data_IF_322430159638
#
_entry.id   IF_322430159638
#
_cell.length_a   1.000
_cell.length_b   1.000
_cell.length_c   1.000
_cell.angle_alpha   90.00
_cell.angle_beta   90.00
_cell.angle_gamma   90.00
#
_symmetry.space_group_name_H-M   'P 1'
#
loop_
_entity.id
_entity.type
_entity.pdbx_description
1 polymer ?
#
# COMPACT_ATOMS: atom_id res chain seq x y z
N UNK A 1 0.63 10.76 36.42
CA UNK A 1 0.16 10.02 35.52
C UNK A 1 1.32 9.70 34.68
N UNK A 2 1.52 8.05 33.89
CA UNK A 2 2.38 7.85 32.81
C UNK A 2 2.75 8.04 31.98
N UNK A 3 3.69 8.65 31.79
CA UNK A 3 3.81 9.33 30.46
C UNK A 3 4.87 8.75 29.02
N UNK A 4 5.00 7.18 29.30
CA UNK A 4 5.51 6.06 28.42
C UNK A 4 5.18 6.01 27.10
N UNK A 5 5.69 6.17 25.84
CA UNK A 5 5.41 5.65 24.30
C UNK A 5 5.33 4.46 24.47
N UNK A 6 6.08 3.81 24.83
CA UNK A 6 6.37 2.00 25.08
C UNK A 6 6.42 1.61 26.18
N UNK A 7 6.17 -0.11 26.84
CA UNK A 7 6.36 -0.14 27.64
C UNK A 7 7.77 -0.03 28.51
N UNK A 8 8.87 -0.28 27.68
CA UNK A 8 10.11 -0.08 28.38
C UNK A 8 10.69 1.19 27.93
N UNK A 9 9.89 2.23 27.25
CA UNK A 9 10.51 3.39 27.36
C UNK A 9 10.46 4.39 28.61
N UNK A 10 11.91 4.57 28.61
CA UNK A 10 12.70 5.49 29.71
C UNK A 10 13.22 6.74 29.08
N UNK A 11 13.44 6.87 27.99
CA UNK A 11 13.96 8.54 27.04
C UNK A 11 12.69 9.02 27.27
N UNK A 12 11.89 8.87 27.06
CA UNK A 12 10.52 9.50 26.69
C UNK A 12 10.57 10.46 25.68
N UNK A 13 11.26 10.31 24.42
CA UNK A 13 11.89 10.91 23.74
C UNK A 13 12.45 9.91 22.17
N UNK A 14 12.43 10.06 20.89
CA UNK A 14 12.91 9.61 20.09
C UNK A 14 14.50 9.36 19.82
N UNK A 15 15.13 7.97 19.43
CA UNK A 15 16.48 8.04 19.27
C UNK A 15 17.17 8.52 18.66
N UNK A 16 16.19 9.30 17.25
CA UNK A 16 16.77 10.24 16.40
C UNK A 16 15.55 10.81 15.43
N UNK A 17 16.18 11.53 14.61
CA UNK A 17 14.68 12.19 13.48
C UNK A 17 15.05 11.53 12.49
N UNK A 18 13.58 11.45 11.44
CA UNK A 18 13.49 10.77 9.94
C UNK A 18 14.24 11.80 9.32
N UNK A 19 14.82 12.20 9.13
CA UNK A 19 15.48 13.53 8.08
C UNK A 19 16.21 12.90 7.07
N UNK A 20 16.16 11.88 6.68
CA UNK A 20 16.70 11.11 5.58
C UNK A 20 15.52 10.78 4.73
N UNK A 21 14.32 10.58 5.04
CA UNK A 21 13.11 9.93 4.22
C UNK A 21 12.62 11.76 4.38
N UNK A 22 12.46 12.56 5.03
CA UNK A 22 11.10 13.14 5.26
C UNK A 22 11.01 14.13 4.08
N UNK A 23 12.15 15.14 3.33
CA UNK A 23 11.87 15.31 2.07
C UNK A 23 11.38 14.26 0.85
N UNK A 24 11.50 13.16 0.42
CA UNK A 24 10.88 12.39 -0.62
C UNK A 24 9.38 12.44 -0.03
N UNK A 25 9.21 12.17 1.25
CA UNK A 25 7.81 12.10 1.49
C UNK A 25 7.10 13.55 1.32
N UNK A 26 7.71 14.45 1.74
CA UNK A 26 7.04 15.73 1.74
C UNK A 26 6.25 16.19 0.24
N UNK A 27 7.84 15.53 -1.19
CA UNK A 27 7.54 15.82 -2.31
C UNK A 27 6.39 15.00 -2.87
N UNK A 28 6.36 13.44 -2.20
CA UNK A 28 5.22 12.67 -2.73
C UNK A 28 3.50 13.09 -1.75
N UNK A 29 3.54 13.66 -0.69
CA UNK A 29 2.29 14.42 -0.37
C UNK A 29 1.51 15.35 -1.27
N UNK A 30 3.03 16.34 -1.90
CA UNK A 30 2.62 17.20 -2.55
C UNK A 30 2.13 17.11 -4.24
N UNK A 31 2.63 16.13 -4.99
CA UNK A 31 2.54 15.15 -5.79
C UNK A 31 0.54 14.81 -6.07
N UNK A 32 0.49 14.12 -5.03
CA UNK A 32 -0.86 13.19 -4.89
C UNK A 32 -2.16 14.28 -4.78
N UNK A 33 -1.85 15.17 -4.38
CA UNK A 33 -2.81 16.18 -4.46
C UNK A 33 -3.16 17.32 -5.33
N UNK A 34 -2.32 16.65 -6.82
CA UNK A 34 -2.63 17.18 -7.83
C UNK A 34 -3.39 16.88 -8.93
N UNK A 35 -4.29 17.83 -9.69
CA UNK A 35 -5.38 16.67 -10.07
C UNK A 35 -4.73 16.22 -11.59
N UNK A 36 -5.29 15.03 -12.04
CA UNK A 36 -4.78 14.27 -12.59
C UNK A 36 -3.33 13.62 -12.64
N UNK A 37 -3.36 12.92 -11.14
CA UNK A 37 -2.18 12.28 -10.48
C UNK A 37 -2.39 10.58 -10.78
N UNK A 38 -3.86 10.40 -10.67
CA UNK A 38 -4.67 9.18 -11.06
C UNK A 38 -4.37 9.23 -12.61
N UNK A 39 -4.25 8.53 -13.87
CA UNK A 39 -3.43 8.82 -15.23
C UNK A 39 -4.06 7.76 -16.13
N UNK A 40 -4.28 6.61 -15.69
CA UNK A 40 -4.22 5.61 -16.26
C UNK A 40 -5.38 4.82 -15.68
N UNK A 41 -5.96 3.86 -16.10
CA UNK A 41 -7.14 2.64 -16.07
C UNK A 41 -6.31 1.80 -15.33
N UNK A 42 -6.59 1.69 -13.74
CA UNK A 42 -5.93 0.60 -13.08
C UNK A 42 -6.99 -0.73 -13.29
N UNK A 43 -7.81 -0.86 -14.07
CA UNK A 43 -8.09 -2.24 -14.45
C UNK A 43 -7.06 -2.95 -15.67
N UNK A 44 -6.70 -1.81 -16.79
CA UNK A 44 -5.62 -2.36 -17.50
C UNK A 44 -4.50 -2.22 -16.81
N UNK A 45 -4.08 -1.26 -16.41
CA UNK A 45 -2.38 -1.51 -15.57
C UNK A 45 -2.37 -2.20 -14.66
N UNK A 46 -3.16 -2.36 -13.67
CA UNK A 46 -2.99 -3.10 -12.41
C UNK A 46 -3.03 -4.37 -12.00
N UNK A 47 -4.39 -4.32 -12.26
CA UNK A 47 -4.85 -5.40 -11.90
C UNK A 47 -4.29 -7.16 -12.65
N UNK A 48 -3.70 -6.54 -13.95
CA UNK A 48 -2.74 -8.11 -14.81
C UNK A 48 -2.24 -8.14 -13.75
N UNK A 49 -1.43 -7.82 -13.04
CA UNK A 49 -0.04 -7.85 -12.39
C UNK A 49 -0.38 -8.71 -10.79
N UNK A 50 -1.74 -7.95 -10.45
CA UNK A 50 -2.35 -8.41 -8.85
C UNK A 50 -3.06 -9.90 -9.25
N UNK A 51 -3.98 -9.62 -10.21
CA UNK A 51 -4.52 -11.16 -10.57
C UNK A 51 -3.28 -12.23 -10.90
N UNK A 52 -2.43 -11.68 -11.53
CA UNK A 52 -0.80 -12.75 -11.75
C UNK A 52 -0.78 -13.42 -10.25
N UNK A 53 -0.59 -12.06 -9.07
CA UNK A 53 -0.23 -12.45 -8.11
C UNK A 53 -0.98 -13.74 -7.38
N UNK A 54 -1.47 -13.38 -6.89
CA UNK A 54 -3.05 -14.04 -6.94
C UNK A 54 -2.86 -15.69 -7.55
N UNK A 55 -2.67 -15.60 -8.72
CA UNK A 55 -2.83 -17.07 -9.51
C UNK A 55 -1.88 -18.02 -9.78
N UNK A 56 -0.11 -17.30 -8.82
CA UNK A 56 0.64 -17.68 -9.07
C UNK A 56 0.50 -19.23 -8.16
N UNK A 57 1.42 -20.27 -8.45
CA UNK A 57 1.19 -21.63 -7.85
C UNK A 57 1.69 -21.65 -6.09
N UNK A 58 0.90 -21.64 -5.38
CA UNK A 58 1.00 -21.37 -3.85
C UNK A 58 1.56 -20.36 -3.28
N UNK A 59 -0.04 -19.30 -3.82
CA UNK A 59 -0.38 -18.17 -3.21
C UNK A 59 -1.40 -18.26 -2.44
N UNK A 60 -0.85 -17.74 -1.34
CA UNK A 60 -1.84 -17.35 -0.34
C UNK A 60 -2.98 -16.59 0.16
N UNK A 61 -3.54 -16.10 -1.49
CA UNK A 61 -4.17 -15.18 -1.59
C UNK A 61 -5.15 -15.50 -3.24
N UNK A 62 -6.96 -15.16 -2.76
CA UNK A 62 -7.48 -15.31 -3.72
C UNK A 62 -8.26 -14.09 -4.30
N UNK A 63 -8.23 -13.24 -5.44
CA UNK A 63 -8.82 -12.15 -5.83
C UNK A 63 -10.29 -12.03 -5.75
N UNK A 64 -11.15 -11.84 -4.89
CA UNK A 64 -12.35 -11.73 -5.09
C UNK A 64 -12.56 -10.59 -5.68
N UNK A 65 -12.12 -9.39 -6.29
CA UNK A 65 -12.71 -8.27 -6.91
C UNK A 65 -12.32 -7.60 -7.11
N UNK A 66 -12.16 -6.23 -7.79
CA UNK A 66 -11.49 -5.26 -7.96
C UNK A 66 -12.37 -3.85 -8.43
N UNK A 67 -11.97 -2.51 -7.75
CA UNK A 67 -12.97 -1.54 -8.53
C UNK A 67 -12.55 -0.29 -8.08
N UNK A 68 -12.49 0.89 -9.19
CA UNK A 68 -11.97 2.21 -9.32
C UNK A 68 -13.02 2.86 -8.78
N UNK A 69 -12.76 3.13 -7.18
CA UNK A 69 -13.82 4.27 -6.56
C UNK A 69 -14.06 5.79 -6.97
N UNK A 70 -14.67 6.57 -6.66
CA UNK A 70 -15.31 7.91 -7.09
C UNK A 70 -13.96 8.50 -6.54
N UNK A 71 -13.31 8.45 -5.62
CA UNK A 71 -12.04 8.85 -5.02
C UNK A 71 -11.11 9.42 -5.37
N UNK A 72 -10.96 8.00 -6.94
CA UNK A 72 -9.66 7.53 -7.44
C UNK A 72 -8.77 6.40 -7.12
N UNK A 73 -9.57 6.07 -5.84
CA UNK A 73 -8.50 4.61 -5.27
C UNK A 73 -9.26 3.56 -5.89
N UNK A 74 -8.08 2.48 -5.78
CA UNK A 74 -8.73 1.20 -6.56
C UNK A 74 -8.66 0.94 -4.84
N UNK A 75 -9.82 -0.18 -5.24
CA UNK A 75 -10.02 -0.78 -4.19
C UNK A 75 -9.90 -2.73 -5.04
N UNK A 76 -9.02 -3.29 -4.04
CA UNK A 76 -8.98 -4.74 -4.37
C UNK A 76 -9.31 -5.66 -3.15
N UNK A 77 -10.19 -6.53 -3.13
CA UNK A 77 -10.41 -7.54 -2.10
C UNK A 77 -9.71 -8.94 -2.62
N UNK A 78 -9.24 -9.19 -1.47
CA UNK A 78 -8.49 -10.65 -1.64
C UNK A 78 -9.18 -11.38 -0.59
N UNK A 79 -8.93 -12.60 -0.55
CA UNK A 79 -9.19 -13.61 0.53
C UNK A 79 -8.08 -14.39 0.51
N UNK A 80 -7.45 -14.76 2.44
CA UNK A 80 -6.70 -15.71 2.13
C UNK A 80 -7.22 -17.27 2.28
N UNK A 81 -5.87 -17.87 1.40
CA UNK A 81 -6.55 -19.75 0.86
C UNK A 81 -5.70 -20.32 2.16
N UNK A 82 -5.10 -19.80 2.93
CA UNK A 82 -4.74 -20.96 4.15
C UNK A 82 -5.81 -21.25 5.00
N UNK A 83 -5.44 -22.63 5.77
CA UNK A 83 -5.78 -23.34 6.40
C UNK A 83 -6.87 -22.84 7.86
N UNK A 84 -7.45 -23.36 8.57
CA UNK A 84 -8.31 -22.62 9.99
C UNK A 84 -6.95 -22.92 10.49
N UNK A 85 -7.22 -21.88 11.46
CA UNK A 85 -6.28 -21.47 13.26
C UNK A 85 -4.99 -20.73 12.70
N UNK A 86 -4.66 -20.08 12.17
CA UNK A 86 -3.19 -19.27 12.13
C UNK A 86 -3.76 -18.33 12.88
N UNK A 87 -3.16 -17.95 13.97
CA UNK A 87 -3.33 -17.19 14.95
C UNK A 87 -3.43 -15.33 15.29
N UNK A 88 -2.41 -15.35 14.54
CA UNK A 88 -1.75 -13.94 13.67
C UNK A 88 -2.76 -13.13 12.34
N UNK A 89 -3.11 -11.86 12.09
CA UNK A 89 -4.05 -11.72 10.84
C UNK A 89 -2.70 -11.56 9.94
N UNK A 90 -3.76 -12.38 8.62
CA UNK A 90 -2.76 -12.29 7.33
C UNK A 90 -2.48 -10.70 6.81
N UNK A 91 -2.52 -9.70 7.37
CA UNK A 91 -2.21 -8.03 7.02
C UNK A 91 -0.71 -8.03 6.59
N UNK A 92 0.12 -8.99 7.82
CA UNK A 92 1.77 -8.65 7.42
C UNK A 92 1.67 -9.47 5.88
N UNK A 93 1.52 -10.38 5.95
CA UNK A 93 1.81 -11.24 4.37
C UNK A 93 1.48 -10.58 3.15
N UNK A 94 -0.32 -9.95 3.58
CA UNK A 94 -1.14 -9.22 2.58
C UNK A 94 -0.01 -8.26 2.13
N UNK A 95 0.77 -7.31 2.67
CA UNK A 95 1.42 -6.22 2.46
C UNK A 95 2.35 -6.68 1.26
N UNK A 96 3.10 -7.21 1.02
CA UNK A 96 3.93 -8.00 -0.04
C UNK A 96 2.80 -7.94 -1.24
N UNK A 97 1.53 -8.28 -1.21
CA UNK A 97 0.43 -8.62 -2.63
C UNK A 97 0.62 -7.44 -3.31
N UNK A 98 0.83 -5.85 -2.94
CA UNK A 98 0.68 -4.71 -4.31
C UNK A 98 2.10 -4.44 -4.41
N UNK A 99 2.98 -5.06 -3.95
CA UNK A 99 4.44 -5.27 -4.67
C UNK A 99 4.90 -5.46 -5.99
N UNK A 100 4.19 -5.87 -7.01
CA UNK A 100 4.31 -6.22 -8.08
C UNK A 100 3.75 -5.46 -9.16
N UNK A 101 2.86 -4.34 -8.52
CA UNK A 101 2.60 -2.83 -8.80
C UNK A 101 3.27 -2.29 -8.56
N UNK A 102 4.48 -2.05 -7.93
CA UNK A 102 5.56 -0.85 -6.90
C UNK A 102 6.23 -0.07 -8.04
N UNK A 103 6.14 1.39 -8.40
CA UNK A 103 6.41 1.79 -9.35
C UNK A 103 8.12 2.75 -8.44
N UNK A 104 8.24 3.98 -8.82
CA UNK A 104 9.83 4.71 -8.14
C UNK A 104 9.30 5.00 -6.84
N UNK A 105 8.11 5.68 -6.84
CA UNK A 105 7.79 5.53 -4.91
C UNK A 105 6.34 4.59 -5.26
N UNK A 106 6.59 4.15 -3.84
CA UNK A 106 5.89 2.95 -3.51
C UNK A 106 5.77 3.45 -1.88
N UNK A 107 4.60 4.01 -1.37
CA UNK A 107 4.06 3.96 -0.33
C UNK A 107 3.15 2.94 0.88
N UNK A 108 3.26 2.14 1.67
CA UNK A 108 2.11 1.47 2.25
C UNK A 108 2.05 1.62 3.79
N UNK A 109 0.44 1.58 4.35
CA UNK A 109 0.37 2.14 5.10
C UNK A 109 -0.97 0.53 5.76
N UNK A 110 -0.68 0.30 7.07
CA UNK A 110 -1.79 -0.61 7.98
C UNK A 110 -3.12 0.68 7.94
N UNK A 111 -3.79 0.47 7.55
CA UNK A 111 -5.24 1.08 8.21
C UNK A 111 -5.10 0.89 9.43
N UNK A 112 -5.92 -0.93 9.17
CA UNK A 112 -6.42 -1.58 10.26
C UNK A 112 -6.38 -2.89 10.83
N UNK A 113 -6.95 -4.05 10.89
CA UNK A 113 -6.64 -5.25 10.64
C UNK A 113 -6.55 -6.11 9.69
N UNK A 114 -7.41 -5.38 8.61
CA UNK A 114 -7.59 -6.47 7.54
C UNK A 114 -7.31 -5.25 6.06
N UNK A 115 -7.22 -4.17 6.35
CA UNK A 115 -6.84 -3.22 5.35
C UNK A 115 -5.72 -2.51 5.42
N UNK A 116 -4.74 -2.54 4.16
CA UNK A 116 -3.86 -1.59 4.11
C UNK A 116 -4.12 -0.86 2.28
N UNK A 117 -3.38 0.12 2.40
CA UNK A 117 -3.02 1.61 1.46
C UNK A 117 -1.76 1.10 1.29
N UNK A 118 -2.28 1.22 -0.18
CA UNK A 118 -0.66 2.41 -0.71
C UNK A 118 -0.49 2.90 -1.89
N UNK A 119 0.03 3.68 -2.13
CA UNK A 119 0.53 5.13 -2.87
C UNK A 119 1.68 3.96 -3.79
N UNK A 120 1.45 3.90 -5.97
CA UNK A 120 2.43 3.80 -6.03
C UNK A 120 2.67 4.40 -7.31
N UNK A 121 3.69 5.41 -7.83
CA UNK A 121 3.73 6.19 -8.87
C UNK A 121 5.24 6.62 -9.03
N UNK A 122 5.34 7.40 -10.19
CA UNK A 122 6.34 8.36 -10.47
C UNK A 122 6.46 10.21 -9.81
N UNK A 123 7.26 10.77 -9.52
CA UNK A 123 7.26 11.61 -9.33
C UNK A 123 8.13 12.93 -10.27
N UNK A 124 7.94 13.72 -10.00
CA UNK A 124 8.84 14.85 -11.28
C UNK A 124 10.09 14.57 -11.11
N UNK A 125 10.86 14.40 -12.11
CA UNK A 125 12.27 13.97 -12.29
C UNK A 125 12.61 12.32 -12.05
N UNK A 126 11.60 11.76 -11.97
CA UNK A 126 11.49 9.87 -11.93
C UNK A 126 11.76 9.21 -13.18
N UNK A 127 11.62 9.61 -14.16
CA UNK A 127 11.75 9.21 -15.76
C UNK A 127 11.10 11.02 -16.75
N UNK A 128 11.17 10.35 -17.83
CA UNK A 128 10.71 11.15 -18.76
C UNK A 128 8.96 11.71 -18.85
N UNK A 129 8.18 11.25 -18.03
CA UNK A 129 6.97 11.53 -18.06
C UNK A 129 6.47 12.35 -16.99
N UNK A 130 5.21 12.82 -16.94
CA UNK A 130 4.79 13.99 -15.94
C UNK A 130 4.54 12.75 -14.67
N UNK A 131 4.47 13.34 -13.96
CA UNK A 131 4.13 12.74 -12.32
C UNK A 131 3.25 12.25 -12.24
N UNK A 132 2.58 11.17 -12.36
CA UNK A 132 1.76 10.05 -12.14
C UNK A 132 1.57 8.73 -11.35
N UNK A 133 0.43 7.71 -10.67
CA UNK A 133 0.56 6.77 -10.27
C UNK A 133 -1.15 6.65 -9.86
N UNK A 134 -1.36 5.56 -9.01
CA UNK A 134 -2.15 4.95 -8.36
C UNK A 134 -2.82 5.22 -6.65
N UNK A 135 -3.75 4.97 -6.07
CA UNK A 135 -3.49 4.73 -4.76
C UNK A 135 -4.73 3.08 -5.05
N UNK A 136 -4.28 2.84 -3.99
CA UNK A 136 -4.81 1.18 -4.16
C UNK A 136 -5.25 1.16 -2.79
N UNK A 137 -6.56 0.61 -2.06
CA UNK A 137 -7.02 -0.23 -1.33
C UNK A 137 -6.99 -1.99 -1.13
N UNK A 138 -6.26 -2.01 -0.51
CA UNK A 138 -6.14 -3.56 -0.48
C UNK A 138 -7.20 -4.24 1.06
N UNK A 139 -8.25 -4.89 0.66
CA UNK A 139 -8.71 -5.30 1.81
C UNK A 139 -8.38 -7.20 1.29
N UNK A 140 -7.91 -7.39 3.03
CA UNK A 140 -8.32 -8.37 3.13
C UNK A 140 -9.48 -9.52 3.93
N UNK A 141 -9.84 -10.80 3.37
CA UNK A 141 -11.31 -11.76 3.93
C UNK A 141 -10.74 -12.94 4.23
N UNK A 142 -11.32 -12.85 5.49
CA UNK A 142 -11.13 -14.63 5.58
C UNK A 142 -12.04 -15.40 5.19
#
# INVERSE_FOLDING_TARGET
>A
MERRRWDIDQRFTGIAASRALAPDVERLAAVLTREGWVTEDPDAHLLPHLKRACEESGSRWRLRGARLLEDGVYEVDVEATAEPGAPDLPIRDAITLPAPVAEASFAVRRVDRNTVECVTGMLDGDGDYAAHGHLIRLRVHA
#
